data_IF_316620081639
#
_entry.id   IF_316620081639
#
_cell.length_a   1.000
_cell.length_b   1.000
_cell.length_c   1.000
_cell.angle_alpha   90.00
_cell.angle_beta   90.00
_cell.angle_gamma   90.00
#
_symmetry.space_group_name_H-M   'P 1'
#
loop_
_entity.id
_entity.type
_entity.pdbx_description
1 polymer ?
#
# COMPACT_ATOMS: atom_id res chain seq x y z
N UNK A 1 6.47 5.35 60.46
CA UNK A 1 6.47 6.63 60.51
C UNK A 1 6.82 8.00 59.55
N UNK A 2 6.82 8.20 58.70
CA UNK A 2 7.19 8.99 58.21
C UNK A 2 6.22 10.10 56.82
N UNK A 3 5.23 10.68 56.97
CA UNK A 3 4.73 11.62 56.03
C UNK A 3 5.59 12.00 55.20
N UNK A 4 5.08 12.32 54.21
CA UNK A 4 5.27 12.84 52.23
C UNK A 4 3.83 13.81 52.23
N UNK A 5 4.09 14.89 52.18
CA UNK A 5 3.15 15.59 51.77
C UNK A 5 3.14 15.57 50.28
N UNK A 6 2.28 16.08 49.82
CA UNK A 6 1.14 16.30 48.90
C UNK A 6 1.73 17.21 47.75
N UNK A 7 2.20 17.58 46.70
CA UNK A 7 2.46 19.00 45.96
C UNK A 7 1.54 18.69 44.82
N UNK A 8 0.60 19.42 44.89
CA UNK A 8 -0.35 19.89 43.64
C UNK A 8 -0.03 20.39 42.65
N UNK A 9 0.29 19.85 41.82
CA UNK A 9 0.83 20.79 40.35
C UNK A 9 -0.56 21.14 39.77
N UNK A 10 -0.45 22.56 39.72
CA UNK A 10 -2.04 23.44 39.06
C UNK A 10 -1.44 23.20 37.70
N UNK A 11 -2.18 22.55 36.77
CA UNK A 11 -2.19 22.99 35.53
C UNK A 11 -2.50 24.31 34.75
N UNK A 12 -1.58 25.31 34.71
CA UNK A 12 -2.12 26.10 33.90
C UNK A 12 -2.38 26.09 32.13
N UNK A 13 -3.48 26.00 31.86
CA UNK A 13 -4.01 26.39 30.41
C UNK A 13 -3.81 27.29 29.99
N UNK A 14 -2.65 27.27 28.79
CA UNK A 14 -2.04 27.91 28.21
C UNK A 14 -1.79 27.45 26.81
N UNK A 15 -3.08 26.48 26.19
CA UNK A 15 -2.49 26.15 24.74
C UNK A 15 -3.79 26.39 23.71
N UNK A 16 -3.16 28.34 23.37
CA UNK A 16 -4.32 28.85 22.37
C UNK A 16 -3.01 29.15 21.72
N UNK A 17 -2.71 28.76 20.24
CA UNK A 17 -1.55 29.39 19.61
C UNK A 17 -0.55 28.46 18.92
N UNK A 18 -0.34 27.68 18.10
CA UNK A 18 -0.04 26.57 17.09
C UNK A 18 -0.27 26.01 16.20
N UNK A 19 -1.57 26.46 15.70
CA UNK A 19 -2.16 26.18 14.40
C UNK A 19 -1.63 26.26 13.25
N UNK A 20 -0.20 27.51 13.04
CA UNK A 20 -0.03 28.06 11.99
C UNK A 20 1.20 27.07 11.89
N UNK A 21 2.14 26.51 12.61
CA UNK A 21 2.91 26.04 12.23
C UNK A 21 2.90 24.43 11.47
N UNK A 22 1.61 24.00 11.51
CA UNK A 22 1.59 22.82 10.68
C UNK A 22 1.63 22.60 9.03
N UNK A 23 1.41 23.85 8.37
CA UNK A 23 1.36 24.07 7.00
C UNK A 23 2.96 23.97 6.30
N UNK A 24 4.10 24.45 7.26
CA UNK A 24 5.10 24.32 6.52
C UNK A 24 5.34 22.46 5.58
N UNK A 25 5.11 21.74 5.72
CA UNK A 25 5.44 20.20 5.52
C UNK A 25 3.68 19.71 4.67
N UNK A 26 3.24 20.34 3.65
CA UNK A 26 2.00 19.92 3.17
C UNK A 26 3.29 19.13 1.99
N UNK A 27 2.57 18.07 1.79
CA UNK A 27 2.84 17.73 0.23
C UNK A 27 2.02 18.25 -0.95
N UNK A 28 2.76 18.34 -2.07
CA UNK A 28 2.20 19.81 -3.05
C UNK A 28 0.68 18.70 -3.56
N UNK A 29 -0.07 19.23 -3.84
CA UNK A 29 -1.77 18.98 -4.45
C UNK A 29 -1.19 18.26 -5.44
N UNK A 30 -2.61 17.33 -5.62
CA UNK A 30 -2.56 16.41 -6.65
C UNK A 30 -2.65 17.25 -8.03
N UNK A 31 -1.97 17.13 -9.17
CA UNK A 31 -1.94 17.51 -10.46
C UNK A 31 -2.55 16.24 -11.48
N UNK A 32 -3.50 17.37 -12.50
CA UNK A 32 -4.31 16.25 -13.30
C UNK A 32 -3.38 15.34 -14.24
N UNK A 33 -2.01 16.03 -14.41
CA UNK A 33 -1.03 15.20 -15.17
C UNK A 33 -1.25 13.76 -14.43
N UNK A 34 -0.89 14.00 -13.23
CA UNK A 34 -0.43 12.26 -12.27
C UNK A 34 -1.61 11.48 -12.49
N UNK A 35 -2.74 12.31 -12.73
CA UNK A 35 -3.91 11.45 -12.60
C UNK A 35 -4.27 10.83 -14.21
N UNK A 36 -3.70 11.54 -14.90
CA UNK A 36 -3.80 11.29 -16.16
C UNK A 36 -2.62 9.87 -16.56
N UNK A 37 -1.19 10.11 -16.02
CA UNK A 37 -0.51 9.33 -15.66
C UNK A 37 -0.35 7.72 -15.11
N UNK A 38 -1.20 8.38 -13.92
CA UNK A 38 -2.18 6.57 -13.36
C UNK A 38 -2.80 5.99 -13.55
N UNK A 39 -3.86 6.80 -14.62
CA UNK A 39 -5.24 6.22 -15.52
C UNK A 39 -4.26 5.21 -16.72
N UNK A 40 -3.81 6.01 -17.36
CA UNK A 40 -2.50 5.35 -18.45
C UNK A 40 -1.58 4.38 -18.06
N UNK A 41 -1.35 4.31 -16.46
CA UNK A 41 -0.72 2.85 -16.10
C UNK A 41 -1.46 1.35 -15.70
N UNK A 42 -2.99 1.58 -15.51
CA UNK A 42 -3.99 1.01 -15.27
C UNK A 42 -4.36 -0.32 -16.25
N UNK A 43 -3.78 -1.18 -15.94
CA UNK A 43 -3.75 -2.13 -17.47
C UNK A 43 -5.05 -2.65 -17.71
N UNK A 44 -5.64 -3.05 -19.03
CA UNK A 44 -7.54 -2.90 -19.26
C UNK A 44 -7.30 -4.84 -19.58
N UNK A 45 -8.26 -5.37 -19.48
CA UNK A 45 -9.03 -6.27 -19.30
C UNK A 45 -8.88 -7.00 -18.08
N UNK A 46 -9.14 -6.21 -17.05
CA UNK A 46 -9.44 -6.66 -15.71
C UNK A 46 -10.58 -6.26 -15.11
N UNK A 47 -10.95 -7.55 -14.19
CA UNK A 47 -12.07 -7.30 -13.77
C UNK A 47 -12.40 -6.34 -12.59
N UNK A 48 -13.61 -6.00 -12.88
CA UNK A 48 -14.03 -4.43 -12.12
C UNK A 48 -14.27 -4.97 -10.58
N UNK A 49 -14.68 -3.80 -9.65
CA UNK A 49 -14.46 -3.45 -8.61
C UNK A 49 -15.68 -3.91 -7.95
N UNK A 50 -16.23 -3.50 -7.03
CA UNK A 50 -17.43 -3.69 -6.10
C UNK A 50 -18.08 -2.65 -7.21
N UNK A 51 -17.82 -1.72 -7.52
CA UNK A 51 -18.50 -0.43 -8.33
C UNK A 51 -19.17 -0.95 -9.48
N UNK A 52 -18.72 -1.91 -10.10
CA UNK A 52 -18.86 -2.39 -11.20
C UNK A 52 -18.40 -1.76 -12.73
N UNK A 53 -17.73 -0.72 -12.76
CA UNK A 53 -16.91 -0.18 -13.46
C UNK A 53 -15.92 -0.50 -14.06
N UNK A 54 -16.22 -0.93 -15.49
CA UNK A 54 -14.65 -1.70 -15.94
C UNK A 54 -14.10 -0.28 -16.72
N UNK A 55 -12.61 -0.68 -16.69
CA UNK A 55 -11.48 -0.15 -16.40
C UNK A 55 -11.75 0.61 -18.32
N UNK A 56 -12.19 -0.25 -19.50
CA UNK A 56 -12.44 0.31 -20.49
C UNK A 56 -13.19 1.41 -20.68
N UNK A 57 -13.77 1.49 -19.80
CA UNK A 57 -14.99 3.04 -19.69
C UNK A 57 -14.18 4.29 -19.64
N UNK A 58 -12.82 4.22 -18.81
CA UNK A 58 -11.55 5.77 -18.66
C UNK A 58 -11.57 6.03 -19.96
N UNK A 59 -10.82 5.54 -20.96
CA UNK A 59 -10.22 5.51 -22.45
C UNK A 59 -11.17 6.29 -23.11
N UNK A 60 -12.53 5.65 -22.98
CA UNK A 60 -13.55 6.29 -23.75
C UNK A 60 -14.44 7.48 -23.45
N UNK A 61 -14.16 7.99 -21.95
CA UNK A 61 -14.35 9.32 -21.39
C UNK A 61 -13.13 10.27 -21.69
N UNK A 62 -11.92 9.94 -21.83
CA UNK A 62 -10.90 10.66 -22.16
C UNK A 62 -10.69 11.85 -21.24
N UNK A 63 -10.76 12.86 -21.09
CA UNK A 63 -10.32 13.75 -20.42
C UNK A 63 -11.29 14.06 -19.74
N UNK A 64 -12.68 13.93 -19.79
CA UNK A 64 -13.71 14.15 -18.85
C UNK A 64 -13.84 13.22 -17.63
N UNK A 65 -13.25 12.22 -18.13
CA UNK A 65 -12.94 10.90 -16.51
C UNK A 65 -11.82 11.54 -16.23
N UNK A 66 -10.45 12.00 -17.11
CA UNK A 66 -9.25 12.73 -15.98
C UNK A 66 -9.84 13.38 -14.82
N UNK A 67 -10.88 14.76 -15.66
CA UNK A 67 -11.33 15.90 -13.99
C UNK A 67 -12.24 15.25 -13.42
N UNK A 68 -13.06 14.69 -13.65
CA UNK A 68 -13.94 14.00 -12.63
C UNK A 68 -12.87 13.14 -11.79
N UNK A 69 -11.89 12.56 -11.63
CA UNK A 69 -11.02 11.73 -10.95
C UNK A 69 -10.05 12.80 -10.02
N UNK A 70 -9.94 13.27 -11.07
CA UNK A 70 -8.86 14.53 -10.46
C UNK A 70 -9.41 15.55 -9.56
N UNK A 71 -10.82 15.65 -9.99
CA UNK A 71 -11.35 16.79 -8.27
C UNK A 71 -12.02 15.53 -7.14
N UNK A 72 -12.17 13.97 -7.77
CA UNK A 72 -12.20 13.08 -6.52
C UNK A 72 -10.48 13.27 -5.67
N UNK A 73 -9.47 12.93 -6.41
CA UNK A 73 -8.72 12.63 -5.91
C UNK A 73 -8.14 13.70 -4.85
N UNK A 74 -8.01 15.49 -5.53
CA UNK A 74 -8.08 16.64 -4.86
C UNK A 74 -8.76 16.67 -3.40
N UNK A 75 -10.35 16.20 -3.53
CA UNK A 75 -11.52 16.19 -2.43
C UNK A 75 -10.61 14.91 -1.68
N UNK A 76 -10.55 13.49 -1.74
CA UNK A 76 -9.54 13.05 -0.83
C UNK A 76 -8.47 13.61 -0.57
N UNK A 77 -7.56 14.34 -0.54
CA UNK A 77 -6.19 14.72 -0.33
C UNK A 77 -6.07 15.77 0.36
N UNK A 78 -7.33 16.87 -0.15
CA UNK A 78 -7.88 17.69 0.86
C UNK A 78 -8.02 17.48 2.28
N UNK A 79 -9.36 16.54 2.35
CA UNK A 79 -10.22 16.54 3.32
C UNK A 79 -9.83 14.96 4.11
N UNK A 80 -8.48 14.42 3.34
CA UNK A 80 -8.07 13.11 4.09
C UNK A 80 -9.52 11.79 4.51
N UNK A 81 -10.29 11.95 3.93
CA UNK A 81 -11.97 11.25 3.63
C UNK A 81 -11.90 10.41 2.57
N UNK A 82 -11.71 8.80 2.64
CA UNK A 82 -11.58 8.21 1.35
C UNK A 82 -13.55 8.01 1.13
N UNK A 83 -13.88 8.18 0.14
CA UNK A 83 -15.33 7.49 -0.31
C UNK A 83 -15.57 5.99 -0.15
N UNK A 84 -16.32 5.73 1.09
CA UNK A 84 -17.01 4.38 1.36
C UNK A 84 -16.82 3.33 0.36
N UNK A 85 -16.87 3.61 -0.80
CA UNK A 85 -17.05 2.58 -2.05
C UNK A 85 -15.27 2.12 -2.15
N UNK A 86 -14.76 3.01 -1.96
CA UNK A 86 -13.38 2.58 -2.17
C UNK A 86 -12.42 2.04 -1.23
N UNK A 87 -13.70 1.81 0.22
CA UNK A 87 -12.72 0.72 1.20
C UNK A 87 -13.38 -0.21 1.21
N UNK A 88 -14.23 -0.68 0.14
CA UNK A 88 -15.03 -2.26 -0.03
C UNK A 88 -14.06 -2.80 -1.00
N UNK A 89 -13.74 -4.22 -0.35
CA UNK A 89 -12.86 -4.80 -1.91
C UNK A 89 -13.94 -6.39 -1.84
N UNK A 90 -14.29 -6.89 -3.09
CA UNK A 90 -14.54 -8.06 -2.68
C UNK A 90 -13.28 -9.25 -2.92
N UNK A 91 -13.51 -10.36 -2.11
CA UNK A 91 -12.27 -11.18 -2.32
C UNK A 91 -12.58 -12.18 -3.37
N UNK A 92 -11.75 -12.93 -4.28
CA UNK A 92 -12.26 -14.07 -4.57
C UNK A 92 -11.34 -15.31 -3.96
N UNK A 93 -11.91 -15.96 -3.27
CA UNK A 93 -10.65 -17.53 -2.84
C UNK A 93 -10.38 -17.98 -3.84
N UNK A 94 -9.16 -18.07 -3.95
CA UNK A 94 -8.20 -19.36 -5.01
C UNK A 94 -7.41 -20.20 -4.33
N UNK A 95 -8.15 -21.43 -4.53
CA UNK A 95 -7.30 -22.72 -4.54
C UNK A 95 -5.95 -22.76 -4.29
N UNK A 96 -5.10 -23.07 -3.24
CA UNK A 96 -3.84 -23.78 -3.94
C UNK A 96 -3.96 -25.36 -3.91
N UNK A 97 -3.00 -25.30 -4.47
CA UNK A 97 -2.48 -27.08 -4.99
C UNK A 97 -2.87 -27.73 -3.17
N UNK A 98 -3.34 -28.83 -3.49
CA UNK A 98 -3.98 -29.66 -2.21
C UNK A 98 -5.65 -29.54 -1.99
N UNK A 99 -5.71 -29.56 -0.51
CA UNK A 99 -7.11 -29.60 0.08
C UNK A 99 -8.11 -28.20 -0.40
N UNK A 100 -8.74 -28.58 -1.40
CA UNK A 100 -9.77 -26.83 -1.83
C UNK A 100 -10.61 -26.57 -0.96
N UNK A 101 -11.16 -27.64 0.33
CA UNK A 101 -11.73 -27.73 1.46
C UNK A 101 -11.54 -26.45 2.75
N UNK A 102 -9.98 -26.38 2.50
CA UNK A 102 -9.44 -25.42 3.76
C UNK A 102 -9.31 -24.51 3.48
N UNK A 103 -10.02 -23.57 4.33
CA UNK A 103 -9.92 -21.86 3.89
C UNK A 103 -8.57 -21.49 3.92
N UNK A 104 -7.32 -22.16 4.89
CA UNK A 104 -6.51 -21.84 4.80
C UNK A 104 -5.18 -22.10 3.99
N UNK A 105 -6.01 -22.38 3.00
CA UNK A 105 -5.04 -23.27 1.76
C UNK A 105 -5.89 -22.46 0.30
N UNK A 106 -6.10 -21.05 0.81
CA UNK A 106 -6.64 -20.84 -0.68
C UNK A 106 -5.14 -19.10 -0.68
N UNK A 107 -5.57 -18.69 -1.74
CA UNK A 107 -5.03 -17.41 -2.17
C UNK A 107 -5.99 -16.44 -2.15
N UNK A 108 -6.19 -15.45 -1.60
CA UNK A 108 -7.36 -14.56 -1.65
C UNK A 108 -7.07 -13.64 -3.07
N UNK A 109 -7.66 -12.93 -3.94
CA UNK A 109 -7.74 -11.80 -4.73
C UNK A 109 -8.47 -10.85 -4.05
N UNK A 110 -8.17 -9.63 -4.03
CA UNK A 110 -9.31 -8.26 -3.42
C UNK A 110 -9.30 -7.59 -4.97
N UNK A 111 -10.36 -7.45 -5.24
CA UNK A 111 -11.11 -7.04 -6.05
C UNK A 111 -11.46 -5.28 -5.78
N UNK A 112 -10.80 -3.93 -5.97
CA UNK A 112 -11.07 -2.54 -5.40
C UNK A 112 -11.54 -2.03 -6.74
N UNK A 113 -12.18 -1.18 -6.61
CA UNK A 113 -12.44 -0.09 -7.58
C UNK A 113 -11.51 0.42 -8.11
N UNK A 114 -11.51 0.80 -10.03
CA UNK A 114 -10.46 1.49 -10.99
C UNK A 114 -9.89 2.46 -10.39
N UNK A 115 -11.08 3.29 -9.66
CA UNK A 115 -10.84 4.71 -9.56
C UNK A 115 -9.87 4.46 -8.16
N UNK A 116 -10.39 3.98 -7.30
CA UNK A 116 -9.66 3.49 -6.18
C UNK A 116 -8.12 4.00 -6.72
N UNK A 117 -7.59 2.68 -7.57
CA UNK A 117 -6.51 2.23 -8.07
C UNK A 117 -5.71 3.55 -8.64
N UNK A 118 -6.31 4.73 -8.85
CA UNK A 118 -5.70 5.62 -9.82
C UNK A 118 -5.05 6.42 -8.65
N UNK A 119 -6.11 6.83 -7.41
CA UNK A 119 -5.20 7.35 -6.27
C UNK A 119 -4.09 6.62 -5.33
N UNK A 120 -4.19 5.06 -6.13
CA UNK A 120 -3.68 4.28 -4.76
C UNK A 120 -1.94 4.60 -5.95
N UNK A 121 -2.09 4.18 -6.89
CA UNK A 121 -0.76 4.64 -7.52
C UNK A 121 -0.19 6.10 -7.50
N UNK A 122 -1.09 7.04 -7.25
CA UNK A 122 -0.35 8.51 -6.88
C UNK A 122 0.18 8.58 -5.60
N UNK A 123 -0.54 8.31 -4.43
CA UNK A 123 0.18 8.05 -3.40
C UNK A 123 1.16 6.91 -3.57
N UNK A 124 1.28 5.55 -4.10
CA UNK A 124 2.32 4.88 -4.41
C UNK A 124 3.55 5.86 -4.92
N UNK A 125 3.55 6.70 -5.86
CA UNK A 125 4.63 7.11 -6.53
C UNK A 125 5.13 8.56 -5.71
N UNK A 126 4.19 9.02 -5.01
CA UNK A 126 4.46 9.64 -3.88
C UNK A 126 5.10 9.68 -1.96
N UNK A 127 4.97 8.43 -1.83
CA UNK A 127 5.54 7.47 -0.93
C UNK A 127 6.88 6.74 -1.59
N UNK A 128 7.43 6.54 -2.71
CA UNK A 128 8.39 5.59 -3.26
C UNK A 128 9.64 6.82 -2.94
N UNK A 129 9.50 7.98 -3.35
CA UNK A 129 10.23 9.51 -2.89
C UNK A 129 11.35 8.69 -1.88
N UNK A 130 10.47 8.61 -0.55
CA UNK A 130 10.73 8.48 1.20
C UNK A 130 11.58 7.33 0.95
N UNK A 131 10.51 6.54 0.30
CA UNK A 131 10.85 4.48 0.96
C UNK A 131 12.52 4.56 0.32
N UNK A 132 12.14 4.71 -0.96
CA UNK A 132 13.96 4.52 -2.02
C UNK A 132 14.98 4.77 -1.05
N UNK A 133 14.68 6.23 -0.46
CA UNK A 133 15.95 6.54 0.25
C UNK A 133 16.79 5.58 1.52
N UNK A 134 15.49 5.41 1.86
CA UNK A 134 15.42 4.38 3.46
C UNK A 134 15.82 3.01 3.32
N UNK A 135 15.33 2.25 2.20
CA UNK A 135 15.32 1.24 1.77
C UNK A 135 17.00 0.77 1.68
N UNK A 136 17.58 -0.14 1.96
CA UNK A 136 19.01 -0.60 2.04
C UNK A 136 19.49 -1.37 1.32
N UNK A 137 20.70 -0.70 0.44
CA UNK A 137 20.90 -1.46 -0.77
C UNK A 137 20.53 -3.03 -0.81
N UNK A 138 20.86 -3.96 -0.13
CA UNK A 138 20.48 -5.26 -0.28
C UNK A 138 18.86 -5.90 -0.80
N UNK A 139 18.05 -4.37 -0.34
CA UNK A 139 16.93 -5.20 -0.58
C UNK A 139 16.66 -4.50 -2.36
N UNK A 140 15.98 -5.91 -2.36
CA UNK A 140 16.05 -6.36 -4.14
C UNK A 140 14.44 -6.03 -4.26
N UNK A 141 13.78 -7.04 -3.38
CA UNK A 141 12.14 -6.84 -3.14
C UNK A 141 11.19 -5.72 -3.30
N UNK A 142 10.10 -6.08 -4.44
CA UNK A 142 9.37 -4.62 -4.63
C UNK A 142 10.55 -2.94 -5.06
N UNK A 143 11.56 -3.28 -5.43
CA UNK A 143 12.11 -2.29 -6.05
C UNK A 143 12.69 -2.37 -7.71
N UNK A 144 12.06 -0.45 -8.16
CA UNK A 144 12.34 -0.80 -9.90
C UNK A 144 13.77 -0.76 -10.20
N UNK A 145 13.91 -1.55 -10.89
CA UNK A 145 15.50 -2.22 -11.66
C UNK A 145 16.36 -3.20 -11.25
N UNK A 146 15.40 -4.18 -9.93
CA UNK A 146 15.83 -4.89 -9.06
C UNK A 146 15.02 -6.28 -9.42
N UNK A 147 14.86 -6.55 -10.22
CA UNK A 147 14.14 -8.11 -10.82
C UNK A 147 14.85 -9.34 -10.16
N UNK A 148 13.66 -10.45 -10.05
CA UNK A 148 14.40 -11.87 -9.90
C UNK A 148 15.47 -12.05 -10.37
N UNK A 149 15.67 -11.88 -12.23
CA UNK A 149 16.75 -12.15 -12.87
C UNK A 149 18.02 -11.85 -12.27
N UNK A 150 18.10 -10.36 -11.76
CA UNK A 150 19.34 -10.08 -11.04
C UNK A 150 20.18 -10.59 -10.24
N UNK A 151 18.58 -11.08 -9.29
CA UNK A 151 19.23 -11.60 -7.63
C UNK A 151 19.94 -13.06 -7.96
N UNK A 152 18.85 -13.75 -9.01
CA UNK A 152 19.46 -15.38 -9.29
C UNK A 152 21.17 -14.91 -10.06
N UNK A 153 20.95 -13.97 -10.67
CA UNK A 153 22.95 -13.62 -11.41
C UNK A 153 23.50 -13.54 -10.36
N UNK A 154 23.08 -12.72 -9.17
CA UNK A 154 24.61 -12.54 -8.28
C UNK A 154 24.74 -14.10 -7.38
N UNK A 155 23.78 -14.88 -7.01
CA UNK A 155 23.67 -16.06 -6.82
C UNK A 155 24.38 -17.25 -7.76
N UNK A 156 24.50 -16.65 -8.55
CA UNK A 156 25.83 -17.44 -9.89
C UNK A 156 26.60 -16.97 -9.41
N UNK A 157 27.15 -15.99 -9.30
CA UNK A 157 27.97 -15.19 -9.48
C UNK A 157 29.12 -15.39 -7.81
N UNK A 158 28.40 -15.56 -6.74
CA UNK A 158 28.74 -16.11 -5.27
C UNK A 158 29.06 -17.48 -5.49
N UNK A 159 28.29 -18.47 -6.30
CA UNK A 159 28.32 -19.77 -6.30
C UNK A 159 29.78 -20.38 -7.22
N UNK A 160 30.01 -19.31 -8.39
CA UNK A 160 31.12 -19.83 -9.09
C UNK A 160 32.46 -18.67 -8.57
N UNK A 161 32.42 -17.90 -8.26
CA UNK A 161 33.41 -17.19 -7.13
C UNK A 161 33.40 -18.36 -6.39
N UNK A 162 32.90 -19.05 -5.18
CA UNK A 162 33.30 -19.92 -3.90
C UNK A 162 33.96 -21.15 -5.20
N UNK A 163 33.51 -21.55 -5.79
CA UNK A 163 34.06 -22.76 -6.54
C UNK A 163 35.53 -22.27 -7.04
N UNK A 164 35.89 -21.15 -7.84
CA UNK A 164 37.08 -20.93 -8.01
C UNK A 164 38.12 -20.50 -6.83
N UNK A 165 37.53 -20.39 -5.18
CA UNK A 165 38.58 -20.26 -4.63
C UNK A 165 38.22 -21.26 -3.68
N UNK A 166 37.54 -22.04 -4.08
CA UNK A 166 37.40 -23.53 -3.16
C UNK A 166 37.24 -23.33 -1.87
N UNK A 167 35.93 -22.74 -1.49
CA UNK A 167 34.96 -22.15 -0.61
C UNK A 167 34.01 -22.65 -0.26
N UNK A 168 33.41 -23.60 0.48
CA UNK A 168 32.08 -23.79 1.25
C UNK A 168 31.73 -22.44 1.32
N UNK A 169 30.49 -22.64 0.54
CA UNK A 169 29.27 -21.84 0.89
C UNK A 169 27.85 -22.25 1.26
N UNK A 170 27.13 -21.92 2.32
CA UNK A 170 25.90 -22.19 2.83
C UNK A 170 25.05 -21.14 1.79
N UNK A 171 23.79 -21.93 1.95
CA UNK A 171 22.65 -20.66 2.15
C UNK A 171 20.80 -21.38 2.72
N UNK A 172 20.60 -19.96 3.35
CA UNK A 172 19.71 -20.49 4.15
C UNK A 172 18.48 -19.36 3.43
N UNK A 173 17.13 -19.99 2.90
CA UNK A 173 15.94 -19.25 2.70
C UNK A 173 15.19 -19.51 3.84
N UNK A 174 14.36 -18.06 3.67
CA UNK A 174 13.72 -18.27 5.09
C UNK A 174 12.20 -17.36 4.17
N UNK A 175 11.60 -18.26 4.46
CA UNK A 175 10.16 -17.58 3.73
C UNK A 175 9.00 -17.77 4.90
N UNK A 176 8.24 -16.45 4.99
CA UNK A 176 7.66 -15.89 5.86
C UNK A 176 6.43 -15.48 5.45
N UNK A 177 5.18 -15.23 5.70
CA UNK A 177 3.77 -14.94 5.49
C UNK A 177 4.30 -12.98 5.99
N UNK A 178 4.64 -12.43 5.28
CA UNK A 178 4.96 -10.74 5.81
C UNK A 178 3.72 -9.97 5.37
N UNK A 179 2.94 -10.08 4.48
CA UNK A 179 1.57 -9.31 4.39
C UNK A 179 0.56 -9.11 5.41
N UNK A 180 0.25 -10.62 5.35
CA UNK A 180 -0.73 -10.88 6.81
C UNK A 180 -0.55 -10.39 8.16
N UNK A 181 0.95 -10.37 8.09
CA UNK A 181 1.55 -10.10 9.54
C UNK A 181 1.70 -8.83 10.10
N UNK A 182 1.07 -8.10 9.05
CA UNK A 182 1.97 -6.67 9.51
C UNK A 182 0.74 -5.70 10.53
N UNK A 183 1.94 -5.13 11.05
CA UNK A 183 1.11 -4.78 12.91
C UNK A 183 1.09 -3.14 12.23
N UNK A 184 -0.19 -2.82 12.41
CA UNK A 184 -0.36 -1.39 11.53
C UNK A 184 -0.29 -0.22 12.51
N UNK A 185 -0.31 -0.38 13.57
CA UNK A 185 0.83 0.26 14.51
C UNK A 185 2.13 0.50 14.43
N UNK A 186 2.76 -0.64 14.43
CA UNK A 186 4.13 -0.29 14.23
C UNK A 186 4.58 0.41 12.62
N UNK A 187 3.42 -0.04 11.82
CA UNK A 187 3.35 0.23 10.68
C UNK A 187 3.55 1.83 10.39
N UNK A 188 2.75 2.25 10.95
CA UNK A 188 2.79 4.04 10.91
C UNK A 188 4.27 4.87 11.94
N UNK A 189 4.40 3.65 12.64
CA UNK A 189 5.47 4.40 13.20
C UNK A 189 6.96 4.55 12.66
N UNK A 190 6.60 3.34 12.05
CA UNK A 190 8.16 3.46 10.86
C UNK A 190 7.92 3.97 9.75
N UNK A 191 6.93 4.45 9.41
CA UNK A 191 6.84 5.13 8.19
C UNK A 191 7.01 7.07 8.57
N UNK A 192 6.96 7.04 9.92
CA UNK A 192 7.00 8.28 10.32
C UNK A 192 8.67 8.33 10.73
N UNK A 193 9.43 7.05 11.16
CA UNK A 193 10.85 7.09 11.42
C UNK A 193 11.82 7.43 10.38
N UNK A 194 10.97 6.90 9.26
CA UNK A 194 11.58 6.95 7.18
C UNK A 194 11.42 8.19 6.89
N UNK A 195 10.84 9.78 7.82
CA UNK A 195 10.45 10.89 7.23
C UNK A 195 9.25 10.83 6.23
N UNK A 196 8.45 9.97 6.13
CA UNK A 196 7.00 10.36 5.38
C UNK A 196 6.04 11.57 6.47
N UNK A 197 5.48 12.25 5.41
CA UNK A 197 4.95 13.57 5.98
C UNK A 197 4.07 12.83 6.98
N UNK A 198 3.03 13.48 7.80
CA UNK A 198 1.95 13.14 8.33
C UNK A 198 0.67 13.22 7.99
N UNK A 199 0.74 14.01 6.51
CA UNK A 199 0.19 14.28 6.12
C UNK A 199 -0.16 12.58 4.77
N UNK A 200 0.57 12.16 4.13
CA UNK A 200 0.64 10.75 3.54
C UNK A 200 0.59 9.36 4.40
N UNK A 201 0.69 9.61 5.70
CA UNK A 201 1.01 9.10 6.84
C UNK A 201 -0.58 9.13 7.02
N UNK A 202 -1.13 10.09 7.47
CA UNK A 202 -2.71 9.81 8.02
C UNK A 202 -3.80 9.86 6.71
N UNK A 203 -3.54 9.74 5.45
CA UNK A 203 -4.07 9.52 4.16
C UNK A 203 -4.24 7.89 3.98
N UNK A 204 -2.89 6.97 4.60
CA UNK A 204 -3.09 5.64 4.19
C UNK A 204 -3.65 5.14 5.60
N UNK A 205 -3.51 5.43 7.08
CA UNK A 205 -4.13 5.65 8.42
C UNK A 205 -5.95 5.06 7.80
N UNK A 206 -6.24 6.57 7.06
CA UNK A 206 -7.91 6.10 7.01
C UNK A 206 -8.09 5.71 6.09
N UNK A 207 -7.36 5.38 4.72
CA UNK A 207 -7.67 4.41 4.15
C UNK A 207 -7.90 2.74 4.93
N UNK A 208 -6.63 2.67 5.58
CA UNK A 208 -7.27 1.18 6.20
C UNK A 208 -8.05 0.70 7.11
N UNK A 209 -8.34 2.65 7.82
CA UNK A 209 -9.95 2.66 8.61
C UNK A 209 -10.98 2.20 8.83
N UNK A 210 -11.57 1.13 8.87
CA UNK A 210 -13.08 0.61 8.35
C UNK A 210 -13.14 0.17 6.97
N UNK A 211 -11.76 -0.51 6.89
CA UNK A 211 -11.71 -1.42 5.50
C UNK A 211 -13.10 -2.36 5.69
N UNK A 212 -14.11 -2.62 4.59
CA UNK A 212 -14.77 -3.55 4.20
C UNK A 212 -14.32 -4.47 3.52
N UNK A 213 -14.52 -5.81 3.25
CA UNK A 213 -14.57 -7.19 2.44
C UNK A 213 -15.92 -7.56 2.10
N UNK A 214 -16.28 -8.33 0.91
CA UNK A 214 -17.19 -9.51 0.78
C UNK A 214 -16.34 -10.68 0.24
N UNK A 215 -16.74 -11.61 0.75
CA UNK A 215 -15.92 -13.01 0.19
C UNK A 215 -17.12 -12.94 -0.80
N UNK A 216 -16.58 -12.98 -2.21
CA UNK A 216 -17.38 -14.30 -3.56
C UNK A 216 -17.11 -15.60 -3.49
N UNK A 217 -17.57 -16.51 -3.10
CA UNK A 217 -17.67 -17.91 -3.35
C UNK A 217 -17.15 -17.80 -4.85
N UNK A 218 -15.90 -18.52 -5.41
CA UNK A 218 -15.82 -18.61 -6.65
C UNK A 218 -16.10 -18.34 -7.42
N UNK A 219 -15.94 -17.98 -8.90
CA UNK A 219 -16.45 -18.61 -10.11
C UNK A 219 -16.18 -20.30 -11.00
N UNK A 220 -15.15 -21.15 -9.60
CA UNK A 220 -14.42 -21.76 -10.30
C UNK A 220 -15.28 -23.13 -10.17
N UNK A 221 -16.34 -22.70 -8.87
CA UNK A 221 -17.49 -24.31 -8.78
C UNK A 221 -18.29 -25.11 -9.54
N UNK A 222 -17.92 -24.13 -10.97
CA UNK A 222 -18.83 -24.35 -12.25
C UNK A 222 -18.30 -25.22 -13.46
N UNK A 223 -17.03 -25.29 -13.34
CA UNK A 223 -16.36 -26.49 -14.04
C UNK A 223 -16.25 -27.86 -13.88
N UNK A 224 -17.20 -28.34 -12.89
CA UNK A 224 -17.15 -30.10 -13.07
C UNK A 224 -18.64 -30.53 -12.50
N UNK A 225 -19.41 -30.49 -13.67
CA UNK A 225 -20.29 -31.21 -13.71
C UNK A 225 -20.19 -31.90 -15.53
#
# INVERSE_FOLDING_TARGET
MARIHGRTIQKDHNDADDHDSVIAHLEPDILECEVKWALESITTNKVSGGDGIPVELFPVLKDDAVKVLHSICQQIWKTQQWPQDWKRSIFIPIPKKGNANECSNCRTIALISHASKVMLKILQAKLQQYVNRELPDVQAGFRKGRGTRYQIANIHQIITKAREFQKNIYFCFIDAKAFDCVDHNKLWTILKEMGIPDHLTCLLRNLYASQEATVRPGLFATRGL
#
